data_IF_286022995949
#
_entry.id   IF_286022995949
#
_cell.length_a   1.000
_cell.length_b   1.000
_cell.length_c   1.000
_cell.angle_alpha   90.00
_cell.angle_beta   90.00
_cell.angle_gamma   90.00
#
_symmetry.space_group_name_H-M   'P 1'
#
loop_
_entity.id
_entity.type
_entity.pdbx_description
1 polymer ?
#
# COMPACT_ATOMS: atom_id res chain seq x y z
N UNK A 1 -0.65 -28.06 10.25
CA UNK A 1 -0.39 -26.95 9.19
C UNK A 1 -1.96 -27.15 8.64
N UNK A 2 -2.08 -25.67 8.70
CA UNK A 2 -3.75 -25.56 7.45
C UNK A 2 -3.24 -25.60 6.16
N UNK A 3 -3.68 -25.82 5.46
CA UNK A 3 -3.72 -26.32 3.79
C UNK A 3 -3.57 -24.73 3.26
N UNK A 4 -3.18 -24.76 1.94
CA UNK A 4 -3.39 -22.93 1.47
C UNK A 4 -4.99 -22.42 0.93
N UNK A 5 -5.76 -23.57 0.89
CA UNK A 5 -7.25 -23.31 0.50
C UNK A 5 -8.01 -23.02 1.95
N UNK A 6 -7.42 -23.20 2.65
CA UNK A 6 -7.96 -23.20 3.99
C UNK A 6 -7.39 -21.99 4.57
N UNK A 7 -6.45 -21.56 4.51
CA UNK A 7 -5.79 -20.35 4.42
C UNK A 7 -6.42 -18.77 3.59
N UNK A 8 -6.84 -19.74 2.28
CA UNK A 8 -7.36 -17.96 1.63
C UNK A 8 -8.33 -17.96 1.94
N UNK A 9 -9.66 -19.06 2.30
CA UNK A 9 -10.95 -19.06 2.81
C UNK A 9 -10.71 -18.52 4.49
N UNK A 10 -9.96 -18.46 5.44
CA UNK A 10 -9.97 -17.90 6.68
C UNK A 10 -9.74 -16.36 6.01
N UNK A 11 -8.52 -15.91 4.97
CA UNK A 11 -8.24 -14.71 4.73
C UNK A 11 -9.66 -13.98 4.39
N UNK A 12 -10.24 -14.77 3.60
CA UNK A 12 -11.89 -14.07 2.92
C UNK A 12 -12.60 -13.89 4.03
N UNK A 13 -12.85 -14.99 5.20
CA UNK A 13 -13.64 -14.49 6.46
C UNK A 13 -13.40 -13.63 6.97
N UNK A 14 -12.12 -13.19 7.46
CA UNK A 14 -11.27 -12.27 8.06
C UNK A 14 -11.86 -10.45 7.61
N UNK A 15 -11.76 -10.37 6.43
CA UNK A 15 -11.73 -9.26 5.44
C UNK A 15 -13.64 -9.32 5.41
N UNK A 16 -14.34 -9.88 5.44
CA UNK A 16 -15.88 -9.73 5.68
C UNK A 16 -16.05 -9.42 7.13
N UNK A 17 -15.66 -10.17 8.44
CA UNK A 17 -15.71 -9.81 9.42
C UNK A 17 -15.23 -8.32 9.43
N UNK A 18 -14.26 -8.30 9.04
CA UNK A 18 -13.61 -6.27 9.51
C UNK A 18 -13.86 -5.52 8.73
N UNK A 19 -14.70 -5.71 7.46
CA UNK A 19 -16.28 -5.02 6.97
C UNK A 19 -17.61 -5.01 7.12
N UNK A 20 -17.48 -5.55 8.23
CA UNK A 20 -19.16 -5.53 8.90
C UNK A 20 -18.91 -4.71 10.04
N UNK A 21 -17.92 -4.26 10.69
CA UNK A 21 -17.20 -3.98 11.70
C UNK A 21 -16.81 -4.52 12.83
N UNK A 22 -16.76 -6.22 12.88
CA UNK A 22 -16.46 -7.14 13.78
C UNK A 22 -15.14 -7.52 14.07
N UNK A 23 -14.91 -6.14 14.72
CA UNK A 23 -13.48 -6.36 14.86
C UNK A 23 -12.85 -7.22 15.66
N UNK A 24 -13.95 -7.89 16.91
CA UNK A 24 -13.26 -8.64 17.93
C UNK A 24 -13.17 -10.19 16.81
N UNK A 25 -14.21 -10.33 15.78
CA UNK A 25 -13.40 -11.42 15.23
C UNK A 25 -12.55 -11.58 13.82
N UNK A 26 -12.39 -10.84 13.46
CA UNK A 26 -11.40 -10.08 12.67
C UNK A 26 -10.28 -10.21 13.05
N UNK A 27 -9.65 -9.48 14.21
CA UNK A 27 -8.66 -9.76 14.88
C UNK A 27 -8.27 -11.28 15.11
N UNK A 28 -9.36 -11.95 15.39
CA UNK A 28 -9.15 -13.46 16.00
C UNK A 28 -8.61 -14.25 14.79
N UNK A 29 -9.03 -14.11 13.82
CA UNK A 29 -8.92 -14.32 12.47
C UNK A 29 -7.80 -14.23 12.17
N UNK A 30 -7.47 -12.89 11.88
CA UNK A 30 -6.33 -12.62 11.83
C UNK A 30 -4.77 -12.99 12.64
N UNK A 31 -5.49 -13.08 13.54
CA UNK A 31 -4.02 -13.21 14.76
C UNK A 31 -3.68 -14.77 14.84
N UNK A 32 -4.85 -15.39 14.25
CA UNK A 32 -4.61 -17.18 14.14
C UNK A 32 -3.40 -17.39 12.36
N UNK A 33 -3.69 -16.68 11.65
CA UNK A 33 -3.30 -16.22 10.23
C UNK A 33 -1.57 -15.95 10.84
N UNK A 34 -1.48 -15.05 11.43
CA UNK A 34 -0.08 -14.87 11.79
C UNK A 34 0.61 -15.48 12.36
N UNK A 35 0.31 -16.49 13.19
CA UNK A 35 0.90 -17.87 13.63
C UNK A 35 0.95 -18.65 12.62
N UNK A 36 0.55 -18.92 11.59
CA UNK A 36 0.19 -19.70 10.85
C UNK A 36 1.56 -19.43 9.56
N UNK A 37 1.52 -18.04 9.26
CA UNK A 37 2.10 -17.77 8.10
C UNK A 37 2.21 -16.05 8.16
N UNK A 38 3.19 -15.80 8.53
CA UNK A 38 3.55 -14.64 9.98
C UNK A 38 4.62 -13.61 8.22
N UNK A 39 5.23 -14.19 7.48
CA UNK A 39 5.96 -14.27 6.46
C UNK A 39 4.97 -13.05 5.22
N UNK A 40 4.04 -13.15 5.27
CA UNK A 40 2.74 -12.95 4.32
C UNK A 40 2.18 -11.62 4.79
N UNK A 41 1.89 -10.72 3.76
CA UNK A 41 1.39 -9.20 4.51
C UNK A 41 -0.23 -9.21 4.79
N UNK A 42 -0.80 -9.97 3.58
CA UNK A 42 -2.63 -10.12 3.99
C UNK A 42 -2.98 -10.66 5.39
N UNK A 43 -2.03 -10.77 6.58
CA UNK A 43 -2.54 -11.13 7.90
C UNK A 43 -2.14 -9.68 8.40
N UNK A 44 -1.42 -9.18 8.28
CA UNK A 44 -1.00 -7.90 9.01
C UNK A 44 -2.21 -7.07 8.75
N UNK A 45 -2.07 -7.08 7.29
CA UNK A 45 -3.03 -5.64 6.16
C UNK A 45 -4.70 -6.09 7.13
N UNK A 46 -4.83 -7.24 6.97
CA UNK A 46 -6.19 -7.26 7.81
C UNK A 46 -6.47 -6.80 9.21
N UNK A 47 -5.23 -7.06 9.89
CA UNK A 47 -5.44 -6.56 11.54
C UNK A 47 -5.24 -5.24 11.18
N UNK A 48 -4.60 -4.72 10.79
CA UNK A 48 -4.61 -2.92 10.35
C UNK A 48 -6.09 -2.56 9.75
N UNK A 49 -6.30 -3.19 8.69
CA UNK A 49 -7.64 -2.63 8.59
C UNK A 49 -8.86 -2.91 9.63
N UNK A 50 -8.89 -4.35 9.94
CA UNK A 50 -9.75 -4.36 11.45
C UNK A 50 -9.46 -3.62 12.17
N UNK A 51 -8.42 -2.58 12.82
CA UNK A 51 -8.40 -1.25 13.57
C UNK A 51 -8.36 -0.07 12.83
N UNK A 52 -8.25 -0.08 11.73
CA UNK A 52 -8.61 1.16 11.60
C UNK A 52 -10.42 1.35 10.96
N UNK A 53 -11.07 0.13 10.51
CA UNK A 53 -12.45 0.30 10.74
C UNK A 53 -13.02 0.86 11.89
N UNK A 54 -12.59 0.11 13.25
CA UNK A 54 -12.86 0.63 14.92
C UNK A 54 -11.87 2.00 15.09
N UNK A 55 -11.84 2.37 14.25
CA UNK A 55 -11.08 4.14 14.58
C UNK A 55 -9.79 4.08 15.43
N UNK A 56 -9.01 2.49 15.05
CA UNK A 56 -8.13 2.65 16.28
C UNK A 56 -6.74 2.80 15.26
N UNK A 57 -6.39 3.91 14.89
CA UNK A 57 -5.49 4.20 13.86
C UNK A 57 -4.34 3.88 14.36
N UNK A 58 -4.50 4.16 15.77
CA UNK A 58 -2.91 4.09 16.38
C UNK A 58 -2.39 2.93 16.29
N UNK A 59 -2.95 2.00 16.87
CA UNK A 59 -2.61 0.38 16.70
C UNK A 59 -2.25 -0.25 15.84
N UNK A 60 -2.79 0.08 14.33
CA UNK A 60 -2.44 -0.19 13.02
C UNK A 60 -1.23 0.41 13.15
N UNK A 61 -1.15 1.64 13.24
CA UNK A 61 0.32 2.12 13.28
C UNK A 61 1.94 1.41 13.87
N UNK A 62 1.20 1.13 15.15
CA UNK A 62 1.80 0.39 16.34
C UNK A 62 2.95 -0.73 16.01
N UNK A 63 1.20 -1.85 15.04
CA UNK A 63 1.54 -3.00 14.56
C UNK A 63 2.55 -2.89 13.49
N UNK A 64 1.98 -1.90 12.35
CA UNK A 64 2.59 -2.20 10.89
C UNK A 64 4.01 -1.75 10.95
N UNK A 65 4.75 -0.91 12.01
CA UNK A 65 5.82 -0.14 11.74
C UNK A 65 6.65 -1.54 12.10
N UNK A 66 6.42 -2.03 12.79
CA UNK A 66 7.56 -3.43 12.89
C UNK A 66 7.73 -4.51 11.77
N UNK A 67 6.79 -4.72 11.21
CA UNK A 67 6.69 -5.62 10.01
C UNK A 67 7.51 -5.39 8.99
N UNK A 68 8.47 -6.05 8.71
CA UNK A 68 9.92 -6.10 7.64
C UNK A 68 9.47 -7.57 6.99
N UNK A 69 8.77 -7.75 5.84
CA UNK A 69 8.75 -8.60 4.92
C UNK A 69 10.02 -9.47 4.60
N UNK A 70 10.60 -10.06 3.68
CA UNK A 70 11.43 -10.31 2.89
C UNK A 70 10.85 -10.06 1.31
N UNK A 71 9.73 -10.83 0.84
CA UNK A 71 9.10 -10.52 -0.03
C UNK A 71 8.93 -9.09 -0.35
N UNK A 72 8.87 -8.21 -1.61
CA UNK A 72 9.20 -6.95 -2.13
C UNK A 72 7.96 -6.55 -2.12
N UNK A 73 6.65 -7.28 -3.23
CA UNK A 73 5.78 -6.69 -3.19
C UNK A 73 4.67 -7.04 -1.88
N UNK A 74 5.08 -8.28 -1.07
CA UNK A 74 4.23 -7.60 0.53
C UNK A 74 4.74 -6.77 1.71
N UNK A 75 6.13 -6.62 1.21
CA UNK A 75 6.57 -5.17 2.25
C UNK A 75 5.81 -4.09 1.87
N UNK A 76 5.53 -3.81 0.32
CA UNK A 76 5.58 -2.57 -0.21
C UNK A 76 3.55 -2.62 0.15
N UNK A 77 2.94 -3.46 0.00
CA UNK A 77 1.69 -3.27 0.53
C UNK A 77 1.72 -2.86 1.90
N UNK A 78 2.31 -3.80 3.16
CA UNK A 78 2.52 -3.52 4.23
C UNK A 78 2.98 -1.68 4.31
N UNK A 79 3.48 -1.60 3.91
CA UNK A 79 4.24 0.39 3.65
C UNK A 79 3.08 1.48 3.21
N UNK A 80 2.46 0.58 2.31
CA UNK A 80 1.16 1.41 1.81
C UNK A 80 -0.02 1.97 2.97
N UNK A 81 -0.28 -0.06 3.34
CA UNK A 81 -1.35 0.15 4.54
C UNK A 81 -0.67 1.30 5.93
N UNK A 82 0.48 1.16 5.66
CA UNK A 82 1.07 2.18 7.20
C UNK A 82 0.99 3.43 7.02
N UNK A 83 1.31 3.91 5.58
CA UNK A 83 0.85 5.44 4.85
C UNK A 83 -0.32 5.63 5.45
N UNK A 84 -1.50 4.84 4.96
CA UNK A 84 -2.99 5.22 5.49
C UNK A 84 -3.21 5.54 6.73
N UNK A 85 -2.78 4.14 7.46
CA UNK A 85 -2.85 4.24 9.06
C UNK A 85 -2.23 5.99 9.95
N UNK A 86 -1.04 6.17 9.07
CA UNK A 86 -0.66 7.38 9.74
C UNK A 86 -1.58 8.55 9.31
N UNK A 87 -2.24 8.61 7.98
CA UNK A 87 -2.90 9.75 8.00
C UNK A 87 -4.26 9.37 8.18
N UNK A 88 -5.23 8.46 8.79
CA UNK A 88 -5.68 8.09 10.06
C UNK A 88 -5.68 8.84 11.28
N UNK A 89 -4.24 8.28 11.56
CA UNK A 89 -3.80 8.78 13.11
C UNK A 89 -3.21 9.91 12.91
N UNK A 90 -3.79 10.98 11.70
CA UNK A 90 -3.15 12.38 12.02
C UNK A 90 -1.98 13.13 11.66
N UNK A 91 -0.90 11.73 11.58
CA UNK A 91 0.53 11.91 11.31
C UNK A 91 0.93 12.34 9.74
N UNK A 92 0.49 13.13 9.22
CA UNK A 92 0.26 13.41 7.33
C UNK A 92 1.54 13.86 7.38
N UNK A 93 2.69 14.14 7.63
CA UNK A 93 4.55 14.26 7.74
C UNK A 93 4.98 13.16 7.31
N UNK A 94 4.79 12.01 8.26
CA UNK A 94 5.08 10.72 8.26
C UNK A 94 4.63 9.82 6.93
N UNK A 95 2.70 9.71 7.10
CA UNK A 95 2.55 9.47 6.19
C UNK A 95 3.03 9.33 4.36
N UNK A 96 3.35 10.93 4.20
CA UNK A 96 3.81 11.26 3.10
C UNK A 96 4.76 10.68 2.54
N UNK A 97 6.41 10.89 3.85
CA UNK A 97 7.50 10.37 3.70
C UNK A 97 7.08 8.79 3.33
N UNK A 98 6.31 8.24 4.17
CA UNK A 98 6.38 6.75 3.67
C UNK A 98 5.80 6.35 2.18
N UNK A 99 4.54 7.11 1.82
CA UNK A 99 3.77 7.00 0.82
C UNK A 99 4.68 7.49 -0.57
N UNK A 100 5.91 8.19 -0.12
CA UNK A 100 6.61 8.36 -1.10
C UNK A 100 7.25 7.42 -2.13
N UNK A 101 8.13 7.14 -0.84
CA UNK A 101 8.94 6.29 -0.40
C UNK A 101 8.25 4.45 -1.42
N UNK A 102 7.31 4.06 -1.18
CA UNK A 102 6.74 3.10 -2.04
C UNK A 102 6.27 3.69 -3.39
N UNK A 103 5.92 4.64 -3.30
CA UNK A 103 4.96 5.14 -4.32
C UNK A 103 6.35 4.98 -5.83
N UNK A 104 7.71 5.59 -5.43
CA UNK A 104 8.63 5.76 -6.40
C UNK A 104 9.28 4.33 -6.65
N UNK A 105 8.62 3.53 -5.90
CA UNK A 105 8.86 1.74 -6.97
C UNK A 105 8.42 1.27 -8.00
N UNK A 106 7.12 1.98 -8.21
CA UNK A 106 6.34 1.84 -9.26
C UNK A 106 6.90 2.47 -10.27
N UNK A 107 7.78 3.94 -10.05
CA UNK A 107 8.22 4.21 -11.76
C UNK A 107 9.68 3.36 -12.04
N UNK A 108 10.03 2.61 -11.40
CA UNK A 108 11.41 1.93 -12.05
C UNK A 108 11.49 0.40 -12.10
N UNK A 109 10.30 0.17 -11.79
CA UNK A 109 9.81 -1.57 -11.93
C UNK A 109 8.32 -1.84 -12.38
N UNK A 110 8.00 -3.47 -12.95
CA UNK A 110 6.58 -3.06 -12.68
C UNK A 110 5.79 -2.87 -11.02
N UNK A 111 4.79 -1.98 -11.52
CA UNK A 111 4.89 -1.44 -10.28
C UNK A 111 3.53 -2.34 -9.31
N UNK A 112 3.98 -2.58 -7.79
CA UNK A 112 3.05 -3.49 -6.91
C UNK A 112 1.79 -2.98 -6.86
N UNK A 113 0.67 -3.48 -5.98
CA UNK A 113 -0.74 -3.44 -5.60
C UNK A 113 -0.22 -2.27 -4.06
N UNK A 114 0.90 -2.32 -3.72
CA UNK A 114 1.23 -1.26 -2.68
C UNK A 114 1.75 0.15 -3.33
N UNK A 115 2.77 -0.02 -3.96
CA UNK A 115 3.30 1.09 -4.62
C UNK A 115 1.81 1.80 -5.37
N UNK A 116 1.08 1.01 -6.57
CA UNK A 116 -0.40 1.56 -6.79
C UNK A 116 -0.73 2.53 -5.50
N UNK A 117 -1.47 1.80 -4.77
CA UNK A 117 -1.97 2.09 -3.45
C UNK A 117 -1.31 3.83 -2.99
N UNK A 118 0.29 3.54 -2.50
CA UNK A 118 0.56 4.72 -2.18
C UNK A 118 0.52 6.08 -3.23
N UNK A 119 0.82 6.21 -4.50
CA UNK A 119 0.14 6.80 -5.56
C UNK A 119 -1.38 7.87 -5.27
N UNK A 120 -2.17 6.58 -5.18
CA UNK A 120 -3.59 6.90 -4.98
C UNK A 120 -3.43 7.49 -3.94
N UNK A 121 -3.18 7.41 -2.62
CA UNK A 121 -3.45 7.97 -1.14
C UNK A 121 -2.59 9.72 -1.18
N UNK A 122 -1.64 9.67 -1.93
CA UNK A 122 -0.81 10.54 -2.61
C UNK A 122 -1.32 12.02 -3.25
N UNK A 123 -2.63 10.90 -3.59
CA UNK A 123 -3.70 11.83 -5.19
C UNK A 123 -2.80 12.08 -6.60
N UNK A 124 -1.90 11.22 -6.79
CA UNK A 124 -1.12 10.61 -7.40
C UNK A 124 -1.71 10.08 -8.70
N UNK A 125 -2.25 10.50 -9.95
CA UNK A 125 -2.95 9.51 -10.95
C UNK A 125 -2.09 9.03 -11.41
N UNK A 126 -2.10 7.20 -11.92
CA UNK A 126 -0.81 6.28 -12.12
C UNK A 126 -0.37 7.10 -13.47
N UNK A 127 1.12 7.46 -13.39
CA UNK A 127 1.47 8.45 -14.10
C UNK A 127 1.78 6.97 -15.42
N UNK A 128 0.88 7.15 -16.72
CA UNK A 128 0.86 6.77 -17.64
C UNK A 128 2.35 7.04 -17.93
N UNK A 129 3.50 7.33 -18.82
CA UNK A 129 4.55 7.47 -19.08
C UNK A 129 4.19 8.33 -20.43
N UNK A 130 3.64 9.39 -20.36
CA UNK A 130 3.71 10.37 -21.66
C UNK A 130 5.03 10.42 -22.21
N UNK A 131 5.11 9.26 -23.15
CA UNK A 131 6.18 9.76 -24.02
C UNK A 131 6.26 11.52 -24.91
N UNK A 132 7.34 11.77 -23.98
CA UNK A 132 7.12 13.55 -24.29
C UNK A 132 8.01 13.24 -25.96
N UNK A 133 6.58 13.44 -26.96
CA UNK A 133 6.99 13.80 -28.03
C UNK A 133 8.34 14.78 -28.33
N UNK A 134 9.06 15.29 -28.60
CA UNK A 134 9.79 16.56 -29.02
C UNK A 134 8.68 16.75 -30.43
N UNK A 135 8.26 17.57 -30.08
CA UNK A 135 7.80 18.89 -31.08
C UNK A 135 8.80 19.89 -31.32
N UNK A 136 9.75 19.32 -32.43
CA UNK A 136 10.72 20.15 -33.25
C UNK A 136 10.12 21.31 -34.07
N UNK A 137 9.63 22.62 -33.22
CA UNK A 137 9.13 23.44 -33.88
C UNK A 137 10.62 23.94 -34.98
N UNK A 138 10.28 25.00 -36.22
CA UNK A 138 11.23 25.32 -36.53
C UNK A 138 11.72 26.90 -36.21
N UNK A 139 13.07 26.73 -35.83
CA UNK A 139 13.58 27.30 -35.37
C UNK A 139 13.95 28.78 -36.36
N UNK A 140 13.48 29.79 -36.75
CA UNK A 140 13.78 31.28 -37.34
C UNK A 140 15.49 31.37 -36.93
N UNK A 141 16.07 31.51 -38.53
CA UNK A 141 17.45 32.04 -38.57
C UNK A 141 17.07 32.83 -39.93
N UNK A 142 17.03 34.10 -39.03
CA UNK A 142 17.70 35.40 -40.48
C UNK A 142 19.19 34.81 -41.11
N UNK A 143 19.08 36.43 -41.65
CA UNK A 143 20.41 36.59 -43.08
C UNK A 143 20.59 35.81 -43.91
N UNK A 144 20.50 36.21 -45.02
CA UNK A 144 20.77 38.08 -46.10
C UNK A 144 21.84 37.38 -46.36
N UNK A 145 21.86 37.51 -47.70
CA UNK A 145 22.99 37.80 -48.63
C UNK A 145 22.39 38.58 -50.48
N UNK A 146 23.20 39.36 -51.00
CA UNK A 146 22.89 40.48 -52.15
C UNK A 146 22.18 39.50 -53.49
#
# INVERSE_FOLDING_TARGET
MLDPDDVNLLTQIGFLAAARGDAKRAEVIFGALLRVRAERAFAHVGLAMTWLNAGRAGDAVAHLRNVRLADKEDNDLVQAFLGLALQLDARASEAQRVLTSVAQTAENTHATEGALLAQRLLGQSATTPQTAHPTTGPSAFALGQR
#
